data_IF_776214382582
#
_entry.id   IF_776214382582
#
_cell.length_a   1.000
_cell.length_b   1.000
_cell.length_c   1.000
_cell.angle_alpha   90.00
_cell.angle_beta   90.00
_cell.angle_gamma   90.00
#
_symmetry.space_group_name_H-M   'P 1'
#
loop_
_entity.id
_entity.type
_entity.pdbx_description
1 polymer ?
#
# COMPACT_ATOMS: atom_id res chain seq x y z
N UNK A 1 8.38 25.17 -25.64
CA UNK A 1 9.37 24.58 -24.82
C UNK A 1 8.70 22.78 -25.77
N UNK A 2 9.88 22.05 -25.41
CA UNK A 2 10.08 21.06 -26.72
C UNK A 2 9.38 19.61 -25.53
N UNK A 3 8.48 18.53 -25.30
CA UNK A 3 8.39 18.03 -23.93
C UNK A 3 9.16 16.84 -24.45
N UNK A 4 9.85 16.75 -23.10
CA UNK A 4 11.51 15.46 -23.15
C UNK A 4 10.08 14.23 -22.90
N UNK A 5 8.79 14.38 -22.77
CA UNK A 5 8.40 12.72 -22.29
C UNK A 5 8.68 11.81 -23.01
N UNK A 6 8.97 10.31 -23.04
CA UNK A 6 8.50 9.52 -23.78
C UNK A 6 6.61 9.48 -24.04
N UNK A 7 6.25 9.53 -25.24
CA UNK A 7 5.32 9.50 -25.72
C UNK A 7 4.76 7.51 -26.21
N UNK A 8 5.59 6.70 -26.25
CA UNK A 8 5.54 5.84 -26.50
C UNK A 8 4.96 4.55 -25.89
N UNK A 9 3.89 4.15 -25.18
CA UNK A 9 3.83 3.59 -24.34
C UNK A 9 4.58 2.12 -23.70
N UNK A 10 4.55 1.65 -25.45
CA UNK A 10 5.52 0.56 -25.70
C UNK A 10 6.98 0.46 -25.15
N UNK A 11 7.57 1.76 -25.03
CA UNK A 11 8.47 1.87 -24.78
C UNK A 11 8.79 2.09 -23.62
N UNK A 12 7.58 3.09 -22.76
CA UNK A 12 7.71 3.29 -21.43
C UNK A 12 7.69 1.96 -20.35
N UNK A 13 7.02 0.68 -21.07
CA UNK A 13 6.77 -0.23 -20.47
C UNK A 13 8.07 -1.35 -20.70
N UNK A 14 8.80 -1.43 -21.97
CA UNK A 14 9.51 -2.18 -21.86
C UNK A 14 10.64 -2.44 -21.28
N UNK A 15 10.81 -2.09 -20.19
CA UNK A 15 11.79 -2.67 -19.12
C UNK A 15 10.68 -2.34 -17.96
N UNK A 16 9.56 -2.50 -17.97
CA UNK A 16 9.00 -3.23 -16.22
C UNK A 16 9.17 -4.27 -16.11
N UNK A 17 10.15 -4.83 -14.87
CA UNK A 17 10.19 -6.19 -14.21
C UNK A 17 9.38 -6.32 -13.45
N UNK A 18 8.53 -7.02 -12.92
CA UNK A 18 7.67 -7.54 -12.30
C UNK A 18 8.22 -8.44 -11.16
N UNK A 19 8.34 -8.52 -9.55
CA UNK A 19 9.01 -8.80 -8.72
C UNK A 19 8.11 -9.32 -7.53
N UNK A 20 7.20 -10.88 -7.49
CA UNK A 20 6.90 -10.84 -6.41
C UNK A 20 6.93 -11.19 -5.12
N UNK A 21 6.15 -9.87 -4.44
CA UNK A 21 7.03 -9.59 -2.61
C UNK A 21 6.96 -11.15 -2.10
N UNK A 22 7.50 -11.94 -1.29
CA UNK A 22 7.27 -13.02 -0.09
C UNK A 22 5.97 -12.59 0.65
N UNK A 23 5.84 -11.64 1.21
CA UNK A 23 5.24 -11.29 2.31
C UNK A 23 4.08 -11.33 1.58
N UNK A 24 3.02 -11.60 2.48
CA UNK A 24 1.43 -11.16 2.08
C UNK A 24 1.05 -9.73 2.87
N UNK A 25 0.48 -9.16 2.18
CA UNK A 25 0.11 -7.93 2.87
C UNK A 25 -1.61 -7.96 2.91
N UNK A 26 -2.20 -7.18 3.62
CA UNK A 26 -3.62 -6.80 3.86
C UNK A 26 -3.95 -5.63 4.26
N UNK A 27 -5.13 -4.89 3.67
CA UNK A 27 -5.93 -3.87 3.83
C UNK A 27 -6.62 -3.75 5.13
N UNK A 28 -6.42 -3.03 5.91
CA UNK A 28 -7.52 -2.58 6.95
C UNK A 28 -7.58 -1.14 6.97
N UNK A 29 -8.84 -0.75 7.96
CA UNK A 29 -9.63 0.68 7.65
C UNK A 29 -10.32 0.81 8.91
N UNK A 30 -9.38 1.79 9.29
CA UNK A 30 -9.75 2.34 10.76
C UNK A 30 -10.47 3.88 11.01
N UNK A 31 -11.84 3.34 11.58
CA UNK A 31 -12.31 4.81 11.58
C UNK A 31 -11.58 5.48 13.29
N UNK A 32 -11.25 4.70 14.43
CA UNK A 32 -10.45 5.51 15.40
C UNK A 32 -9.13 5.38 14.97
N UNK A 33 -8.71 6.78 15.23
CA UNK A 33 -7.04 6.87 15.13
C UNK A 33 -6.34 6.29 16.74
N UNK A 34 -7.14 6.14 17.10
CA UNK A 34 -6.33 5.33 18.73
C UNK A 34 -5.89 4.36 18.20
N UNK A 35 -6.81 3.45 17.43
CA UNK A 35 -6.73 2.09 17.08
C UNK A 35 -5.55 1.64 16.08
N UNK A 36 -4.83 2.99 15.08
CA UNK A 36 -3.69 2.46 14.22
C UNK A 36 -2.70 1.62 14.36
N UNK A 37 -1.84 1.37 13.55
CA UNK A 37 -0.99 0.31 13.85
C UNK A 37 0.55 1.53 14.36
N UNK A 38 1.59 0.67 14.78
CA UNK A 38 2.87 1.85 15.57
C UNK A 38 3.08 1.96 13.54
N UNK A 39 3.81 2.76 13.27
CA UNK A 39 4.53 3.17 11.82
C UNK A 39 5.02 2.46 11.55
N UNK A 40 5.67 1.63 11.77
CA UNK A 40 6.79 0.93 11.98
C UNK A 40 6.20 -1.16 11.12
N UNK A 41 5.16 -0.97 11.35
CA UNK A 41 4.15 -2.05 11.15
C UNK A 41 3.40 -1.65 9.59
N UNK A 42 3.80 -0.59 9.14
CA UNK A 42 2.76 -0.03 8.54
C UNK A 42 3.50 0.19 6.99
N UNK A 43 3.36 -0.51 5.77
CA UNK A 43 3.33 -0.67 4.54
C UNK A 43 3.55 0.97 3.85
N UNK A 44 2.12 0.92 3.87
CA UNK A 44 1.44 1.96 2.93
C UNK A 44 0.19 2.96 4.22
N UNK A 45 -0.39 3.96 3.68
CA UNK A 45 -1.58 4.46 4.78
C UNK A 45 -1.90 5.70 3.66
N UNK A 46 -3.28 5.44 3.79
CA UNK A 46 -4.12 6.69 2.63
C UNK A 46 -5.64 7.19 3.87
N UNK A 47 -5.69 8.48 3.85
CA UNK A 47 -6.65 9.03 5.01
C UNK A 47 -7.72 8.92 3.90
N UNK A 48 -9.04 8.31 4.14
CA UNK A 48 -9.82 8.71 3.01
C UNK A 48 -11.45 9.14 3.85
N UNK A 49 -12.39 8.87 3.30
CA UNK A 49 -13.54 9.82 4.26
C UNK A 49 -14.05 9.14 4.83
N UNK A 50 -14.12 7.80 5.32
CA UNK A 50 -14.39 6.85 5.91
C UNK A 50 -13.80 6.22 6.86
N UNK A 51 -12.23 6.56 7.15
CA UNK A 51 -11.07 6.34 7.66
C UNK A 51 -9.89 6.63 7.08
N UNK A 52 -9.26 5.62 8.09
CA UNK A 52 -7.36 5.37 7.37
C UNK A 52 -7.12 3.99 6.90
N UNK A 53 -7.36 3.85 6.10
CA UNK A 53 -6.44 2.26 5.57
C UNK A 53 -5.19 2.29 5.27
N UNK A 54 -5.05 1.52 5.83
CA UNK A 54 -3.49 0.77 6.27
C UNK A 54 -3.41 -0.43 5.55
N UNK A 55 -1.88 -0.84 4.76
CA UNK A 55 -1.37 -1.67 4.05
C UNK A 55 -0.54 -2.48 5.34
N UNK A 56 -0.88 -3.36 5.99
CA UNK A 56 0.35 -4.38 7.04
C UNK A 56 0.45 -5.68 6.86
N UNK A 57 1.39 -6.11 7.25
CA UNK A 57 1.43 -7.89 7.24
C UNK A 57 0.35 -8.63 7.64
N UNK A 58 -0.22 -9.51 6.85
CA UNK A 58 -1.33 -10.36 7.36
C UNK A 58 -0.57 -10.79 9.21
N UNK A 59 0.78 -11.17 8.88
CA UNK A 59 0.88 -11.91 10.22
C UNK A 59 0.52 -10.66 11.34
N UNK A 60 0.91 -9.68 11.47
CA UNK A 60 0.40 -8.89 12.05
C UNK A 60 -0.92 -8.41 12.45
N UNK A 61 -1.38 -8.77 11.02
CA UNK A 61 -3.16 -8.09 11.68
C UNK A 61 -3.75 -9.13 12.13
N UNK A 62 -3.11 -10.74 12.15
CA UNK A 62 -3.83 -11.59 12.64
C UNK A 62 -3.56 -11.58 14.13
N UNK A 63 -1.98 -11.45 14.66
CA UNK A 63 -1.25 -11.32 16.30
C UNK A 63 -2.20 -10.35 16.73
N UNK A 64 -2.53 -9.07 15.90
CA UNK A 64 -3.34 -7.99 16.65
C UNK A 64 -4.70 -7.91 16.28
N UNK A 65 -5.36 -9.00 15.98
CA UNK A 65 -6.74 -9.16 15.64
C UNK A 65 -7.39 -8.55 15.04
N UNK A 66 -6.92 -7.28 13.73
CA UNK A 66 -7.31 -6.49 13.27
C UNK A 66 -8.33 -6.89 12.21
N UNK A 67 -9.71 -6.32 12.29
CA UNK A 67 -10.90 -6.67 11.65
C UNK A 67 -10.37 -6.12 9.85
N UNK A 68 -10.06 -7.15 8.95
CA UNK A 68 -9.71 -7.07 7.41
C UNK A 68 -10.97 -6.58 6.99
#
# INVERSE_FOLDING_TARGET
MKDHGETSLSKLLSTLISTPHPTTYVFATFSDHSALPHVAEIQLFFREAEGVTVITTLEYATAQKINL
#
